data_IF_720422387682
#
_entry.id   IF_720422387682
#
_cell.length_a   1.000
_cell.length_b   1.000
_cell.length_c   1.000
_cell.angle_alpha   90.00
_cell.angle_beta   90.00
_cell.angle_gamma   90.00
#
_symmetry.space_group_name_H-M   'P 1'
#
loop_
_entity.id
_entity.type
_entity.pdbx_description
1 polymer ?
#
# COMPACT_ATOMS: atom_id res chain seq x y z
N UNK A 1 -5.54 -2.17 23.92
CA UNK A 1 -5.83 -1.23 22.93
C UNK A 1 -7.20 -1.01 22.84
N UNK A 2 -7.98 0.35 22.89
CA UNK A 2 -9.48 0.35 22.75
C UNK A 2 -9.69 -0.22 21.27
N UNK A 3 -11.13 0.28 20.93
CA UNK A 3 -11.82 -0.30 19.79
C UNK A 3 -11.55 1.14 18.71
N UNK A 4 -11.81 2.93 19.81
CA UNK A 4 -11.69 3.64 19.24
C UNK A 4 -9.95 3.76 18.93
N UNK A 5 -9.23 3.69 19.41
CA UNK A 5 -7.75 3.59 18.62
C UNK A 5 -7.51 2.80 17.74
N UNK A 6 -8.04 1.62 17.83
CA UNK A 6 -8.03 0.54 16.19
C UNK A 6 -8.63 0.89 15.41
N UNK A 7 -10.05 1.84 15.32
CA UNK A 7 -10.48 2.42 14.23
C UNK A 7 -9.50 3.22 13.77
N UNK A 8 -9.25 4.03 14.92
CA UNK A 8 -8.05 5.66 14.25
C UNK A 8 -7.03 4.76 13.53
N UNK A 9 -6.32 3.62 14.24
CA UNK A 9 -5.23 3.47 13.27
C UNK A 9 -5.30 2.86 12.06
N UNK A 10 -6.30 2.05 12.06
CA UNK A 10 -6.87 1.11 10.75
C UNK A 10 -7.35 2.21 9.36
N UNK A 11 -7.95 3.47 9.82
CA UNK A 11 -8.15 4.32 8.86
C UNK A 11 -7.05 4.99 8.72
N UNK A 12 -5.63 5.22 9.27
CA UNK A 12 -4.55 5.78 9.04
C UNK A 12 -3.87 4.83 7.97
N UNK A 13 -3.97 3.25 7.61
CA UNK A 13 -3.37 2.96 6.95
C UNK A 13 -4.18 2.30 6.43
N UNK A 14 -5.33 1.83 5.99
CA UNK A 14 -5.80 2.20 4.97
C UNK A 14 -6.50 3.13 4.05
N UNK A 15 -5.64 3.33 2.92
CA UNK A 15 -5.80 4.44 1.74
C UNK A 15 -6.07 3.80 0.25
N UNK A 16 -7.04 4.33 -0.21
CA UNK A 16 -7.52 3.98 -1.58
C UNK A 16 -6.69 4.86 -2.30
N UNK A 17 -5.77 4.01 -2.89
CA UNK A 17 -4.69 4.66 -3.93
C UNK A 17 -5.02 3.91 -5.81
N UNK A 18 -4.77 4.98 -6.37
CA UNK A 18 -4.67 3.99 -7.92
C UNK A 18 -3.07 4.16 -8.25
N UNK A 19 -3.04 2.98 -8.79
CA UNK A 19 -1.24 2.69 -9.03
C UNK A 19 -0.44 2.45 -8.00
N UNK A 20 1.09 2.13 -8.26
CA UNK A 20 2.07 1.58 -6.98
C UNK A 20 2.21 2.75 -6.28
N UNK A 21 2.60 2.60 -4.86
CA UNK A 21 2.58 3.51 -3.79
C UNK A 21 4.12 4.50 -4.03
N UNK A 22 4.63 3.96 -4.28
CA UNK A 22 6.05 4.21 -4.07
C UNK A 22 6.36 5.80 -5.41
N UNK A 23 6.05 5.11 -6.49
CA UNK A 23 5.75 6.42 -7.88
C UNK A 23 4.76 7.36 -7.05
N UNK A 24 3.44 6.95 -6.55
CA UNK A 24 2.69 7.98 -5.82
C UNK A 24 2.99 8.61 -4.65
N UNK A 25 4.54 8.23 -4.32
CA UNK A 25 4.88 9.24 -3.07
C UNK A 25 5.59 10.49 -3.56
N UNK A 26 6.16 9.47 -4.86
CA UNK A 26 7.20 10.65 -5.39
C UNK A 26 6.15 12.09 -6.52
N UNK A 27 4.82 11.36 -6.58
CA UNK A 27 4.14 12.23 -7.43
C UNK A 27 3.32 13.27 -6.22
N UNK A 28 3.08 12.77 -5.03
CA UNK A 28 2.68 13.39 -4.26
C UNK A 28 3.44 14.51 -3.53
N UNK A 29 4.79 14.16 -3.56
CA UNK A 29 5.66 15.65 -2.90
C UNK A 29 5.55 16.26 -4.30
N UNK A 30 5.58 16.08 -5.49
CA UNK A 30 5.99 17.10 -6.34
C UNK A 30 4.38 18.31 -6.36
N UNK A 31 3.48 17.37 -6.20
CA UNK A 31 1.87 17.99 -6.17
C UNK A 31 2.34 18.49 -5.39
N UNK A 32 2.36 18.43 -3.56
CA UNK A 32 2.61 18.87 -2.92
C UNK A 32 3.48 20.12 -2.80
N UNK A 33 4.48 20.49 -3.26
CA UNK A 33 4.98 20.98 -3.14
C UNK A 33 4.62 22.61 -4.30
N UNK A 34 4.50 22.10 -4.96
CA UNK A 34 3.80 22.84 -6.40
C UNK A 34 2.47 23.50 -5.90
N UNK A 35 1.60 22.86 -5.16
CA UNK A 35 0.38 23.32 -4.53
C UNK A 35 0.59 24.94 -3.94
N UNK A 36 1.55 24.70 -3.18
CA UNK A 36 1.78 25.46 -2.11
C UNK A 36 2.59 27.05 -2.58
N UNK A 37 2.66 27.08 -3.85
CA UNK A 37 3.54 28.41 -4.46
C UNK A 37 2.54 28.72 -5.09
N UNK A 38 2.91 30.06 -4.87
CA UNK A 38 2.01 31.35 -5.09
C UNK A 38 1.73 31.13 -6.60
N UNK A 39 2.68 30.77 -7.71
CA UNK A 39 2.39 30.64 -9.11
C UNK A 39 3.55 29.69 -9.62
N UNK A 40 2.87 28.85 -10.70
CA UNK A 40 3.73 27.93 -10.96
C UNK A 40 4.54 28.26 -12.07
N UNK A 41 5.71 27.74 -11.54
CA UNK A 41 6.90 27.73 -12.61
C UNK A 41 6.73 27.63 -13.87
N UNK A 42 7.28 28.55 -15.34
CA UNK A 42 6.94 28.15 -16.16
C UNK A 42 7.40 26.70 -16.89
N UNK A 43 7.17 25.92 -17.98
CA UNK A 43 8.01 24.49 -17.82
C UNK A 43 8.89 25.12 -18.62
N UNK A 44 9.58 25.80 -19.19
CA UNK A 44 10.85 25.85 -20.24
C UNK A 44 11.81 26.26 -18.86
N UNK A 45 11.86 26.76 -17.75
CA UNK A 45 12.51 26.26 -16.81
C UNK A 45 12.70 26.50 -15.42
N UNK A 46 12.02 25.19 -15.50
CA UNK A 46 11.31 24.35 -14.33
C UNK A 46 12.39 23.14 -14.33
N UNK A 47 13.45 23.31 -12.98
CA UNK A 47 14.12 22.21 -12.52
C UNK A 47 13.83 21.64 -11.09
N UNK A 48 13.83 20.53 -11.14
CA UNK A 48 13.74 19.73 -9.58
C UNK A 48 15.22 18.92 -8.87
N UNK A 49 15.24 18.86 -8.03
CA UNK A 49 16.17 17.58 -7.43
C UNK A 49 15.54 16.71 -6.67
N UNK A 50 15.25 15.52 -7.39
CA UNK A 50 14.51 14.38 -6.19
C UNK A 50 15.94 13.65 -5.47
N UNK A 51 15.87 13.54 -4.71
CA UNK A 51 16.40 12.70 -4.01
C UNK A 51 15.62 11.26 -3.19
N UNK A 52 15.94 10.10 -3.40
CA UNK A 52 15.11 9.04 -3.15
C UNK A 52 15.89 8.01 -2.36
N UNK A 53 15.22 7.41 -1.35
CA UNK A 53 15.91 6.04 -1.18
C UNK A 53 16.17 4.91 -1.61
N UNK A 54 16.77 4.07 -1.89
CA UNK A 54 17.23 2.87 -2.05
C UNK A 54 15.94 2.13 -2.59
N UNK A 55 15.26 1.81 -1.84
CA UNK A 55 13.58 1.21 -1.36
C UNK A 55 12.93 1.58 -2.03
N UNK A 56 12.33 2.98 -2.10
CA UNK A 56 11.57 3.64 -2.86
C UNK A 56 11.93 4.01 -4.56
N UNK A 57 13.58 4.02 -4.77
CA UNK A 57 13.87 3.72 -6.64
C UNK A 57 13.52 2.40 -7.14
N UNK A 58 14.07 1.69 -6.50
CA UNK A 58 13.96 0.18 -6.94
C UNK A 58 12.36 -0.04 -7.57
N UNK A 59 11.73 0.50 -6.73
CA UNK A 59 10.19 0.24 -6.08
C UNK A 59 9.42 1.04 -7.11
N UNK A 60 9.66 2.38 -7.55
CA UNK A 60 9.56 3.43 -8.48
C UNK A 60 10.23 3.04 -9.84
N UNK A 61 11.34 3.09 -10.07
CA UNK A 61 11.65 2.83 -11.43
C UNK A 61 11.47 1.36 -12.36
N UNK A 62 10.52 0.25 -11.53
CA UNK A 62 10.00 -0.61 -12.23
C UNK A 62 8.44 -0.43 -12.84
N UNK A 63 7.59 0.24 -11.79
CA UNK A 63 6.47 0.34 -11.67
C UNK A 63 5.79 1.68 -12.85
N UNK A 64 5.08 0.57 -13.90
CA UNK A 64 4.14 1.77 -14.62
C UNK A 64 3.04 2.74 -14.19
N UNK A 65 3.50 3.72 -14.66
CA UNK A 65 2.27 5.08 -14.16
C UNK A 65 1.17 4.51 -15.03
N UNK A 66 -0.38 4.73 -14.37
CA UNK A 66 -1.27 4.54 -15.03
C UNK A 66 -1.79 5.90 -15.71
N UNK A 67 -2.51 5.44 -16.98
CA UNK A 67 -3.06 6.27 -17.71
C UNK A 67 -1.64 6.66 -18.69
N UNK A 68 -0.08 7.47 -18.23
CA UNK A 68 1.04 7.28 -18.83
C UNK A 68 1.72 6.25 -19.70
N UNK A 69 1.02 4.77 -19.39
CA UNK A 69 1.44 3.71 -19.44
C UNK A 69 3.46 3.76 -19.59
N UNK A 70 3.81 4.34 -19.18
CA UNK A 70 5.58 4.43 -18.77
C UNK A 70 6.00 4.08 -17.60
N UNK A 71 6.79 3.51 -17.65
CA UNK A 71 7.28 3.18 -16.07
C UNK A 71 8.36 4.30 -15.64
N UNK A 72 8.79 4.18 -14.36
CA UNK A 72 9.96 4.94 -14.06
C UNK A 72 9.84 6.17 -13.21
N UNK A 73 10.79 6.50 -12.53
CA UNK A 73 10.47 7.68 -11.39
C UNK A 73 10.89 9.14 -12.27
N UNK A 74 10.84 9.25 -13.64
CA UNK A 74 10.59 10.06 -14.42
C UNK A 74 9.22 10.34 -14.44
N UNK A 75 8.59 9.06 -15.26
CA UNK A 75 6.99 8.99 -14.95
C UNK A 75 6.05 9.55 -13.73
N UNK A 76 6.48 8.85 -12.93
CA UNK A 76 5.94 9.20 -11.77
C UNK A 76 6.27 10.98 -11.12
N UNK A 77 7.51 11.26 -11.11
CA UNK A 77 7.43 12.83 -11.12
C UNK A 77 6.61 13.96 -12.26
N UNK A 78 6.73 13.72 -13.40
CA UNK A 78 5.85 14.49 -14.43
C UNK A 78 4.62 13.89 -14.14
N UNK A 79 4.30 13.07 -13.65
CA UNK A 79 2.78 12.96 -13.78
C UNK A 79 2.05 14.07 -12.12
N UNK A 80 3.29 14.01 -11.09
CA UNK A 80 2.96 14.89 -9.45
C UNK A 80 2.87 16.02 -10.39
N UNK A 81 3.77 16.52 -10.97
CA UNK A 81 3.80 17.82 -11.60
C UNK A 81 2.48 18.53 -12.54
N UNK A 82 2.26 17.37 -12.99
CA UNK A 82 0.75 17.76 -14.44
C UNK A 82 -1.15 17.20 -12.93
N UNK A 83 -0.17 16.84 -11.71
CA UNK A 83 -1.82 16.63 -10.75
C UNK A 83 -2.51 17.31 -10.29
N UNK A 84 -3.90 16.78 -10.57
CA UNK A 84 -4.43 18.48 -9.96
C UNK A 84 -5.31 17.86 -8.75
N UNK A 85 -4.74 16.45 -8.29
CA UNK A 85 -5.41 15.78 -6.86
C UNK A 85 -5.21 16.82 -5.46
N UNK A 86 -5.58 16.36 -4.67
CA UNK A 86 -5.74 17.57 -3.12
C UNK A 86 -4.93 16.49 -1.89
N UNK A 87 -5.04 15.08 -2.40
CA UNK A 87 -4.62 14.02 -1.90
C UNK A 87 -3.74 12.87 -2.28
N UNK A 88 -3.46 11.87 -1.51
CA UNK A 88 -2.35 10.99 -1.87
C UNK A 88 -2.45 10.07 -3.58
N UNK A 89 -3.98 10.08 -3.81
CA UNK A 89 -4.32 9.65 -4.68
C UNK A 89 -4.20 10.08 -6.31
N UNK A 90 -2.76 10.16 -6.03
CA UNK A 90 -2.35 11.36 -7.26
C UNK A 90 -2.13 11.31 -8.36
N UNK A 91 -2.51 10.08 -8.83
CA UNK A 91 -2.48 8.70 -10.45
C UNK A 91 -4.16 8.98 -10.85
N UNK A 92 -4.84 9.67 -9.64
CA UNK A 92 -6.46 9.27 -10.32
C UNK A 92 -6.82 10.65 -11.09
N UNK A 93 -6.16 11.79 -11.05
CA UNK A 93 -6.25 13.22 -11.91
C UNK A 93 -4.89 14.07 -11.95
N UNK A 94 -4.72 13.48 -13.25
CA UNK A 94 -3.48 14.73 -13.82
C UNK A 94 -3.86 15.23 -15.59
N UNK A 95 -3.12 16.08 -15.49
CA UNK A 95 -3.17 16.66 -17.00
C UNK A 95 -1.92 15.43 -17.56
N UNK A 96 -2.77 14.95 -18.52
CA UNK A 96 -1.98 13.93 -19.64
C UNK A 96 -1.08 14.78 -20.56
N UNK A 97 -1.26 15.73 -21.25
CA UNK A 97 -0.44 16.26 -22.13
C UNK A 97 0.60 16.51 -21.79
N UNK A 98 0.19 17.52 -21.00
CA UNK A 98 1.16 18.04 -19.72
C UNK A 98 2.59 16.99 -19.42
N UNK A 99 1.96 16.07 -18.66
CA UNK A 99 3.09 15.09 -18.09
C UNK A 99 3.21 14.42 -19.16
N UNK A 100 3.11 14.27 -20.05
CA UNK A 100 4.05 13.75 -21.43
C UNK A 100 4.88 14.87 -22.57
N UNK A 101 4.46 15.89 -21.84
CA UNK A 101 6.06 17.04 -22.63
C UNK A 101 6.81 17.17 -21.02
N UNK A 102 6.61 16.57 -20.16
CA UNK A 102 7.79 16.59 -19.03
C UNK A 102 8.63 14.80 -19.04
N UNK A 103 7.31 14.38 -20.00
CA UNK A 103 8.09 12.71 -20.35
C UNK A 103 8.96 13.13 -22.00
N UNK A 104 9.12 14.08 -22.78
CA UNK A 104 10.16 14.26 -23.88
C UNK A 104 11.28 14.87 -23.63
N UNK A 105 11.50 15.45 -22.53
CA UNK A 105 12.71 16.01 -22.47
C UNK A 105 12.51 15.96 -20.65
N UNK A 106 13.51 15.11 -19.92
CA UNK A 106 13.97 14.86 -18.77
C UNK A 106 15.10 15.68 -18.20
N UNK A 107 15.09 16.76 -18.83
CA UNK A 107 16.34 17.44 -17.90
C UNK A 107 16.17 18.38 -17.25
N UNK A 108 14.59 18.45 -16.88
CA UNK A 108 14.43 19.28 -15.84
C UNK A 108 14.16 18.58 -14.39
N UNK A 109 14.96 17.33 -14.09
CA UNK A 109 14.90 16.23 -13.10
C UNK A 109 15.82 15.88 -13.02
N UNK A 110 16.84 15.98 -12.12
CA UNK A 110 18.02 15.40 -11.25
C UNK A 110 17.62 14.43 -10.05
N UNK A 111 17.67 13.09 -10.65
CA UNK A 111 17.41 12.00 -9.63
C UNK A 111 18.73 11.85 -9.06
N UNK A 112 18.76 11.57 -7.34
CA UNK A 112 19.60 11.64 -6.92
C UNK A 112 19.13 10.44 -6.09
N UNK A 113 20.01 8.90 -6.10
CA UNK A 113 19.51 7.63 -5.25
C UNK A 113 20.45 8.10 -4.19
N UNK A 114 19.71 7.66 -2.83
CA UNK A 114 20.57 7.77 -1.77
C UNK A 114 19.87 5.74 -1.16
N UNK A 115 21.65 5.78 -0.64
CA UNK A 115 22.09 4.51 0.37
C UNK A 115 21.50 4.95 1.42
N UNK A 116 19.99 4.96 1.59
CA UNK A 116 18.63 4.91 3.03
C UNK A 116 18.15 3.45 2.71
N UNK A 117 17.73 2.94 3.83
CA UNK A 117 16.62 2.11 3.64
C UNK A 117 15.29 2.80 4.24
N UNK A 118 14.33 1.98 3.63
CA UNK A 118 12.86 2.53 4.16
C UNK A 118 12.79 3.78 3.16
N UNK A 119 11.43 4.36 3.56
CA UNK A 119 11.05 5.24 2.45
C UNK A 119 11.72 6.86 2.95
N UNK A 120 11.91 7.45 2.33
CA UNK A 120 12.42 9.11 1.95
C UNK A 120 12.44 9.20 0.52
N UNK A 121 11.47 10.52 0.18
CA UNK A 121 11.30 11.19 -0.91
C UNK A 121 11.89 12.85 -0.37
N UNK A 122 12.51 13.15 -1.23
CA UNK A 122 12.94 14.86 -0.92
C UNK A 122 12.96 15.44 -2.18
N UNK A 123 11.96 16.38 -2.15
CA UNK A 123 12.11 16.96 -3.68
C UNK A 123 12.65 18.26 -3.30
N UNK A 124 12.95 18.91 -3.65
CA UNK A 124 13.59 20.62 -3.99
C UNK A 124 13.63 20.82 -5.40
N UNK A 125 13.16 22.27 -5.13
CA UNK A 125 12.97 23.38 -6.72
C UNK A 125 13.80 24.49 -6.32
N UNK A 126 14.53 24.77 -4.85
CA UNK A 126 15.25 25.27 -4.42
C UNK A 126 16.06 25.04 -3.24
N UNK A 127 16.74 25.83 -2.49
CA UNK A 127 17.05 25.19 -1.42
C UNK A 127 16.13 25.71 -0.03
N UNK A 128 15.43 26.58 -0.51
CA UNK A 128 13.93 27.19 0.49
C UNK A 128 13.29 26.71 0.13
N UNK A 129 12.76 25.99 -0.89
CA UNK A 129 11.49 25.12 -1.16
C UNK A 129 11.50 23.69 -2.13
N UNK A 130 11.16 23.20 -0.89
CA UNK A 130 11.28 21.64 -0.78
C UNK A 130 10.38 20.87 0.01
N UNK A 131 9.91 19.98 -0.10
CA UNK A 131 9.27 18.92 0.55
C UNK A 131 10.15 17.43 0.76
N UNK A 132 9.74 16.89 2.06
CA UNK A 132 10.89 15.91 2.44
C UNK A 132 9.25 14.83 3.29
N UNK A 133 9.28 13.86 2.56
CA UNK A 133 8.55 12.42 2.76
C UNK A 133 9.32 11.27 3.67
N UNK A 134 8.92 11.19 4.62
CA UNK A 134 9.52 10.16 5.02
C UNK A 134 8.86 9.15 6.05
N UNK A 135 9.19 7.71 6.05
CA UNK A 135 8.49 6.59 6.92
C UNK A 135 7.28 5.99 6.52
N UNK A 136 6.09 7.36 6.05
CA UNK A 136 5.05 6.89 4.96
C UNK A 136 4.97 7.35 4.39
N UNK A 137 4.48 6.61 3.10
CA UNK A 137 4.36 7.57 1.67
C UNK A 137 3.55 8.69 1.69
N UNK A 138 2.84 8.93 2.70
CA UNK A 138 1.95 10.16 2.90
C UNK A 138 2.96 11.20 3.86
N UNK A 139 3.26 10.87 4.45
CA UNK A 139 3.50 11.84 5.62
C UNK A 139 4.73 12.84 5.62
N UNK A 140 4.01 13.84 5.03
CA UNK A 140 5.42 15.32 5.11
C UNK A 140 5.80 15.67 6.12
N UNK A 141 7.35 14.75 6.19
CA UNK A 141 7.95 15.40 7.46
C UNK A 141 8.71 16.62 7.80
N UNK A 142 8.54 16.99 6.20
CA UNK A 142 9.45 18.80 6.30
C UNK A 142 8.47 19.07 5.03
N UNK A 143 8.03 20.64 4.85
CA UNK A 143 7.60 21.35 3.93
C UNK A 143 8.33 22.65 4.55
N UNK A 144 9.25 23.20 3.31
CA UNK A 144 9.56 24.86 3.18
C UNK A 144 9.19 25.25 1.61
N UNK A 145 7.92 26.25 1.95
CA UNK A 145 8.16 26.77 0.24
C UNK A 145 8.30 28.68 0.83
N UNK A 146 9.21 29.06 -0.36
CA UNK A 146 10.22 30.04 0.06
C UNK A 146 10.38 30.78 1.09
N UNK A 147 11.23 29.94 1.63
CA UNK A 147 11.49 30.13 3.22
C UNK A 147 10.57 30.02 4.37
N UNK A 148 9.57 29.56 4.07
CA UNK A 148 8.52 29.60 5.25
C UNK A 148 8.19 27.81 5.33
N UNK A 149 7.89 28.04 6.76
CA UNK A 149 7.87 26.00 7.27
C UNK A 149 6.47 26.20 7.55
N UNK A 150 5.37 25.01 6.42
CA UNK A 150 4.25 24.92 6.55
C UNK A 150 4.37 23.37 6.81
N UNK A 151 5.33 22.87 7.54
CA UNK A 151 5.29 21.34 7.60
C UNK A 151 3.64 21.19 8.44
N UNK A 152 3.10 20.26 8.15
CA UNK A 152 1.86 19.80 8.34
C UNK A 152 2.38 19.55 10.00
N UNK A 153 1.44 19.92 11.23
CA UNK A 153 1.32 19.31 12.26
C UNK A 153 1.00 17.56 12.44
N UNK A 154 1.72 16.93 13.31
CA UNK A 154 1.69 15.20 12.97
C UNK A 154 0.81 14.67 13.75
N UNK A 155 0.07 14.13 12.90
CA UNK A 155 -1.73 13.69 13.58
C UNK A 155 -1.07 12.06 14.66
N UNK A 156 -0.56 12.42 15.25
CA UNK A 156 0.02 10.89 16.31
C UNK A 156 -1.30 9.66 16.15
N UNK A 157 -0.54 8.57 15.51
CA UNK A 157 -1.34 7.29 15.37
C UNK A 157 -1.27 6.65 16.78
N UNK A 158 -2.11 6.02 17.10
CA UNK A 158 -2.32 5.17 17.84
C UNK A 158 -0.98 4.08 18.12
N UNK A 159 -0.91 3.87 19.21
CA UNK A 159 0.67 2.69 19.83
C UNK A 159 -0.11 1.57 18.55
N UNK A 160 0.67 1.01 18.18
CA UNK A 160 1.11 -0.75 17.69
C UNK A 160 0.33 -1.89 18.58
N UNK A 161 -0.71 -2.32 17.63
CA UNK A 161 -1.29 -3.28 18.92
C UNK A 161 -0.44 -4.60 19.05
N UNK A 162 -1.00 -5.31 20.14
CA UNK A 162 -0.32 -6.19 20.84
C UNK A 162 -1.18 -7.61 20.23
N UNK A 163 -0.52 -8.89 19.94
CA UNK A 163 -1.36 -10.06 19.66
C UNK A 163 -2.66 -10.19 20.83
N UNK A 164 -2.22 -9.61 22.29
CA UNK A 164 -3.50 -10.01 22.52
C UNK A 164 -4.43 -8.80 22.67
N UNK A 165 -3.85 -7.73 22.33
CA UNK A 165 -5.23 -6.67 21.53
C UNK A 165 -5.86 -7.08 20.80
N UNK A 166 -5.25 -7.44 19.43
CA UNK A 166 -5.91 -8.49 18.40
C UNK A 166 -6.97 -9.40 18.79
N UNK A 167 -6.44 -10.11 19.48
CA UNK A 167 -7.67 -10.82 19.87
C UNK A 167 -8.85 -10.58 20.48
N UNK A 168 -8.45 -9.65 21.78
CA UNK A 168 -9.23 -8.82 22.40
C UNK A 168 -10.68 -8.04 21.28
N UNK A 169 -9.97 -7.23 20.66
CA UNK A 169 -10.55 -6.38 19.93
C UNK A 169 -11.66 -7.07 18.50
N UNK A 170 -11.14 -8.07 18.12
CA UNK A 170 -11.57 -9.58 17.14
C UNK A 170 -12.60 -10.09 17.73
N UNK A 171 -12.56 -10.79 18.60
CA UNK A 171 -13.58 -11.11 19.62
C UNK A 171 -14.85 -10.24 19.97
N UNK A 172 -14.41 -8.83 20.27
CA UNK A 172 -15.17 -8.01 20.57
C UNK A 172 -16.86 -7.70 19.40
N UNK A 173 -16.56 -7.81 18.48
CA UNK A 173 -17.25 -7.84 17.43
C UNK A 173 -17.60 -6.23 17.43
N UNK A 174 -16.73 -5.23 17.19
CA UNK A 174 -17.13 -4.12 17.65
C UNK A 174 -17.78 -3.64 15.96
N UNK A 175 -19.17 -2.92 16.41
CA UNK A 175 -19.33 -2.73 14.93
C UNK A 175 -19.02 -1.81 14.01
N UNK A 176 -18.26 -0.53 13.87
CA UNK A 176 -17.14 0.06 13.46
C UNK A 176 -15.95 -0.52 13.25
N UNK A 177 -15.45 -1.24 13.93
CA UNK A 177 -14.51 -1.67 13.24
C UNK A 177 -14.87 -3.30 11.80
N UNK A 178 -15.83 -3.74 12.50
CA UNK A 178 -16.75 -4.86 11.00
C UNK A 178 -17.15 -3.90 10.30
N UNK A 179 -17.47 -2.78 10.22
CA UNK A 179 -18.09 -1.87 9.36
C UNK A 179 -16.85 -1.43 8.69
N UNK A 180 -15.82 -1.01 8.95
CA UNK A 180 -14.32 -0.83 8.74
C UNK A 180 -14.04 -2.04 7.50
N UNK A 181 -13.62 -3.23 7.86
CA UNK A 181 -13.03 -3.95 7.52
C UNK A 181 -14.06 -4.67 6.07
N UNK A 182 -15.59 -4.49 6.60
CA UNK A 182 -16.56 -4.57 5.49
C UNK A 182 -16.27 -3.54 4.04
N UNK A 183 -16.33 -2.40 4.48
CA UNK A 183 -15.23 -1.35 3.43
C UNK A 183 -14.33 -1.35 3.09
N UNK A 184 -13.53 -1.87 3.83
CA UNK A 184 -11.72 -2.53 3.08
C UNK A 184 -12.31 -3.62 2.24
N UNK A 185 -12.99 -4.65 2.34
CA UNK A 185 -13.34 -5.53 1.49
C UNK A 185 -13.92 -5.35 -0.02
N UNK A 186 -15.08 -4.78 0.52
CA UNK A 186 -16.30 -4.19 -0.33
C UNK A 186 -15.92 -3.21 -1.43
N UNK A 187 -14.77 -2.57 -1.16
CA UNK A 187 -13.95 -1.41 -1.91
C UNK A 187 -12.80 -1.90 -2.64
N UNK A 188 -13.02 -3.24 -2.13
CA UNK A 188 -11.40 -3.72 -3.36
C UNK A 188 -12.04 -4.06 -4.40
N UNK A 189 -10.89 -4.26 -5.71
CA UNK A 189 -11.70 -4.75 -6.74
C UNK A 189 -12.66 -5.58 -6.87
N UNK A 190 -13.83 -5.67 -7.16
CA UNK A 190 -15.16 -6.24 -7.35
C UNK A 190 -14.03 -8.05 -8.05
N UNK A 191 -14.69 -8.82 -7.69
CA UNK A 191 -14.53 -10.51 -8.43
C UNK A 191 -14.87 -10.18 -9.76
N UNK A 192 -13.51 -11.20 -10.52
CA UNK A 192 -13.70 -11.30 -11.85
C UNK A 192 -14.50 -13.07 -11.71
N UNK A 193 -15.46 -12.59 -12.51
CA UNK A 193 -16.64 -13.74 -12.41
C UNK A 193 -15.61 -14.04 -13.81
N UNK A 194 -15.25 -15.90 -13.45
CA UNK A 194 -15.16 -17.22 -13.87
C UNK A 194 -13.84 -17.04 -14.23
N UNK A 195 -12.92 -16.97 -13.10
CA UNK A 195 -11.54 -16.94 -12.63
C UNK A 195 -11.62 -17.59 -10.87
N UNK A 196 -10.52 -18.24 -10.72
CA UNK A 196 -10.70 -18.75 -9.25
C UNK A 196 -9.71 -17.82 -8.97
N UNK A 197 -9.84 -17.95 -7.32
CA UNK A 197 -9.75 -16.87 -6.35
C UNK A 197 -8.05 -16.31 -6.26
N UNK A 198 -7.50 -17.80 -6.79
CA UNK A 198 -5.92 -17.85 -6.94
C UNK A 198 -5.65 -16.72 -8.67
N UNK A 199 -6.08 -17.08 -9.30
CA UNK A 199 -5.87 -15.92 -10.61
C UNK A 199 -6.43 -14.89 -10.24
N UNK A 200 -7.68 -14.38 -9.58
CA UNK A 200 -7.76 -13.17 -9.51
C UNK A 200 -6.92 -11.83 -8.74
N UNK A 201 -6.68 -12.72 -7.65
CA UNK A 201 -5.29 -12.27 -6.62
C UNK A 201 -3.97 -11.87 -8.00
N UNK A 202 -3.61 -12.93 -8.82
CA UNK A 202 -2.28 -12.49 -9.28
C UNK A 202 -2.66 -11.60 -10.20
N UNK A 203 -4.11 -11.38 -11.10
CA UNK A 203 -4.41 -10.79 -12.10
C UNK A 203 -4.70 -9.62 -11.45
N UNK A 204 -4.93 -8.94 -10.42
CA UNK A 204 -4.99 -7.59 -9.88
C UNK A 204 -3.57 -7.60 -9.27
N UNK A 205 -2.79 -8.03 -8.92
CA UNK A 205 -1.56 -7.80 -8.68
C UNK A 205 -0.54 -7.21 -9.69
N UNK A 206 -0.70 -7.98 -10.53
CA UNK A 206 -0.36 -8.00 -12.00
C UNK A 206 -0.79 -6.57 -13.01
N UNK A 207 -1.89 -6.35 -12.62
CA UNK A 207 -2.37 -5.59 -13.54
C UNK A 207 -2.00 -3.94 -12.70
N UNK A 208 -1.80 -3.38 -12.14
CA UNK A 208 -1.16 -2.66 -10.66
C UNK A 208 0.09 -2.57 -11.44
N UNK A 209 0.42 -3.68 -11.81
CA UNK A 209 2.56 -3.31 -11.82
C UNK A 209 2.26 -2.55 -13.16
N UNK A 210 1.75 -3.10 -14.39
CA UNK A 210 1.22 -2.53 -15.84
C UNK A 210 0.77 -1.68 -15.83
N UNK A 211 0.23 -0.98 -14.65
CA UNK A 211 -0.22 0.85 -14.71
C UNK A 211 -1.92 0.45 -14.83
N UNK A 212 -2.68 -0.22 -14.29
CA UNK A 212 -4.00 -0.55 -14.66
C UNK A 212 -4.97 0.48 -13.49
N UNK A 213 -5.67 1.36 -13.83
CA UNK A 213 -6.12 2.58 -13.56
C UNK A 213 -7.08 2.45 -12.29
N UNK A 214 -7.32 0.96 -12.20
CA UNK A 214 -8.42 0.36 -11.25
C UNK A 214 -8.03 0.71 -9.75
N UNK A 215 -8.51 2.12 -8.90
CA UNK A 215 -8.23 2.13 -7.53
C UNK A 215 -8.60 1.10 -6.49
N UNK A 216 -7.67 0.75 -5.88
CA UNK A 216 -7.34 -0.36 -5.08
C UNK A 216 -7.64 0.12 -3.56
N UNK A 217 -7.83 -0.50 -2.63
CA UNK A 217 -7.58 -0.56 -1.06
C UNK A 217 -6.13 -1.02 -0.22
N UNK A 218 -5.28 -0.04 -0.08
CA UNK A 218 -3.82 -0.45 0.65
C UNK A 218 -4.27 -0.68 1.96
N UNK A 219 -3.25 -1.45 2.18
CA UNK A 219 -3.17 -1.31 4.16
C UNK A 219 -1.23 -1.40 3.93
N UNK A 220 -1.23 -0.45 5.20
CA UNK A 220 0.30 -0.67 5.72
C UNK A 220 1.03 0.19 4.55
N UNK A 221 0.43 0.86 3.85
CA UNK A 221 1.32 1.65 2.70
C UNK A 221 1.45 0.75 1.50
N UNK A 222 1.09 -0.79 1.22
CA UNK A 222 0.98 -1.37 0.11
C UNK A 222 -0.30 -2.24 -0.43
N UNK A 223 -0.61 -1.54 -1.73
CA UNK A 223 -1.54 -2.24 -2.22
C UNK A 223 -1.49 -3.65 -2.53
N UNK A 224 -0.76 -4.47 -2.97
CA UNK A 224 -0.60 -6.03 -3.42
C UNK A 224 -0.66 -6.39 -2.16
N UNK A 225 -0.61 -6.06 -0.44
CA UNK A 225 -1.06 -6.35 0.39
C UNK A 225 -2.69 -6.39 0.68
N UNK A 226 -2.99 -5.18 0.30
CA UNK A 226 -4.43 -4.84 0.30
C UNK A 226 -5.43 -5.90 -0.87
N UNK A 227 -4.77 -5.96 -1.84
CA UNK A 227 -5.69 -7.08 -2.83
C UNK A 227 -5.41 -8.65 -2.13
N UNK A 228 -4.25 -8.56 -1.76
CA UNK A 228 -3.72 -10.20 -1.07
C UNK A 228 -4.85 -10.36 0.43
N UNK A 229 -4.99 -9.78 1.14
CA UNK A 229 -6.27 -9.72 1.89
C UNK A 229 -7.56 -9.44 1.61
N UNK A 230 -7.84 -8.68 1.31
CA UNK A 230 -9.35 -8.36 0.61
C UNK A 230 -9.65 -8.92 -0.29
N UNK A 231 -9.56 -9.45 -1.43
CA UNK A 231 -10.45 -10.59 -2.36
C UNK A 231 -10.57 -11.82 -1.41
N UNK A 232 -9.62 -12.26 -0.56
CA UNK A 232 -10.26 -13.45 0.63
C UNK A 232 -11.64 -13.39 1.11
N UNK A 233 -11.07 -11.95 1.90
CA UNK A 233 -11.99 -12.04 2.48
C UNK A 233 -13.14 -11.37 2.36
N UNK A 234 -13.74 -10.88 0.89
CA UNK A 234 -14.75 -10.66 -0.29
C UNK A 234 -15.40 -11.37 -0.54
N UNK A 235 -14.60 -12.69 -0.93
CA UNK A 235 -15.42 -14.50 -1.41
C UNK A 235 -15.62 -14.42 -0.20
N UNK A 236 -14.97 -15.28 1.07
CA UNK A 236 -15.51 -15.24 2.42
C UNK A 236 -17.15 -14.35 2.75
N UNK A 237 -16.96 -13.53 2.46
CA UNK A 237 -18.19 -12.51 3.23
C UNK A 237 -19.30 -12.66 2.22
N UNK A 238 -19.08 -13.26 0.82
CA UNK A 238 -20.30 -13.47 0.24
C UNK A 238 -20.77 -14.94 0.54
N UNK A 239 -20.31 -16.31 1.56
CA UNK A 239 -20.49 -17.11 2.62
C UNK A 239 -20.92 -17.42 3.51
N UNK A 240 -19.94 -16.62 3.98
CA UNK A 240 -20.37 -16.32 5.58
C UNK A 240 -20.96 -15.37 6.18
N UNK A 241 -21.21 -14.10 5.11
CA UNK A 241 -21.50 -13.39 5.74
C UNK A 241 -21.03 -12.15 6.53
N UNK A 242 -21.64 -11.80 7.96
CA UNK A 242 -21.11 -10.95 8.68
C UNK A 242 -19.64 -11.75 9.74
N UNK A 243 -20.48 -13.21 9.69
CA UNK A 243 -19.17 -14.08 10.58
C UNK A 243 -17.54 -14.51 10.37
N UNK A 244 -17.44 -14.08 8.95
CA UNK A 244 -15.91 -13.91 8.74
C UNK A 244 -15.04 -12.53 9.22
N UNK A 245 -15.86 -11.37 9.28
CA UNK A 245 -15.16 -10.16 9.69
C UNK A 245 -14.66 -9.98 10.72
N UNK A 246 -14.88 -10.83 12.05
CA UNK A 246 -14.06 -10.55 13.01
C UNK A 246 -12.56 -11.57 12.48
N UNK A 247 -12.52 -12.23 11.50
CA UNK A 247 -11.43 -12.15 11.12
C UNK A 247 -10.51 -11.68 10.29
N UNK A 248 -11.63 -10.93 9.28
CA UNK A 248 -10.76 -9.74 8.51
C UNK A 248 -10.35 -9.00 9.58
N UNK A 249 -10.78 -8.43 10.56
CA UNK A 249 -10.82 -7.33 11.76
C UNK A 249 -9.05 -7.81 12.28
N UNK A 250 -9.39 -9.33 12.79
CA UNK A 250 -7.70 -9.70 13.24
C UNK A 250 -6.66 -9.58 12.23
N UNK A 251 -6.95 -10.03 10.80
CA UNK A 251 -5.65 -9.98 10.02
C UNK A 251 -5.46 -8.44 9.39
N UNK A 252 -6.16 -7.27 9.33
CA UNK A 252 -5.94 -6.11 9.09
C UNK A 252 -5.53 -5.39 10.35
N UNK A 253 -5.25 -5.91 12.03
CA UNK A 253 -4.36 -5.61 12.58
C UNK A 253 -3.38 -6.31 12.78
N UNK A 254 -3.18 -7.44 12.44
CA UNK A 254 -1.92 -8.53 12.58
C UNK A 254 -0.87 -7.65 11.21
N UNK A 255 -1.61 -7.30 10.32
CA UNK A 255 -0.32 -6.57 9.24
C UNK A 255 -0.07 -5.74 9.64
N UNK A 256 -1.11 -4.55 10.53
CA UNK A 256 -0.16 -3.46 11.50
C UNK A 256 0.99 -4.06 12.25
N UNK A 257 0.64 -4.84 13.24
CA UNK A 257 1.82 -5.48 14.11
C UNK A 257 2.99 -5.91 12.98
N UNK A 258 2.41 -7.02 12.19
CA UNK A 258 4.33 -7.06 10.86
C UNK A 258 5.02 -6.11 10.43
N UNK A 259 3.78 -5.49 9.97
CA UNK A 259 4.64 -4.04 9.49
C UNK A 259 4.86 -2.92 10.32
N UNK A 260 4.97 -3.49 11.42
CA UNK A 260 6.08 -2.66 12.30
C UNK A 260 7.11 -3.15 12.83
N UNK A 261 7.29 -4.35 13.01
CA UNK A 261 8.61 -5.50 13.48
C UNK A 261 9.06 -5.65 12.00
N UNK A 262 8.51 -5.32 10.75
CA UNK A 262 9.34 -5.17 9.66
C UNK A 262 9.24 -3.81 9.04
N UNK A 263 10.06 -3.05 8.51
CA UNK A 263 10.29 -2.00 8.13
C UNK A 263 9.30 -1.86 6.83
N UNK A 264 8.50 -0.76 6.80
CA UNK A 264 7.58 -0.94 5.60
C UNK A 264 7.74 -0.91 4.28
N UNK A 265 9.10 -0.79 3.70
CA UNK A 265 9.91 -0.69 2.70
C UNK A 265 10.84 -1.70 3.24
N UNK A 266 10.93 -2.84 2.81
CA UNK A 266 12.37 -4.34 2.73
C UNK A 266 12.72 -4.33 1.57
N UNK A 267 13.92 -5.30 1.75
CA UNK A 267 14.36 -5.84 0.77
C UNK A 267 13.77 -7.32 0.31
N UNK A 268 13.40 -8.09 1.37
CA UNK A 268 11.94 -8.72 1.03
C UNK A 268 10.46 -8.72 1.05
N UNK A 269 9.85 -9.99 -0.01
CA UNK A 269 8.56 -9.39 -0.09
C UNK A 269 7.55 -9.49 0.74
N UNK A 270 6.80 -7.92 1.34
CA UNK A 270 5.95 -7.98 1.95
C UNK A 270 5.02 -8.69 1.91
N UNK A 271 4.73 -9.62 0.98
CA UNK A 271 3.52 -10.68 0.34
C UNK A 271 3.74 -11.67 1.86
N UNK A 272 4.95 -12.11 1.27
CA UNK A 272 5.39 -13.28 2.50
C UNK A 272 5.68 -12.98 3.45
N UNK A 273 6.53 -11.78 4.03
CA UNK A 273 7.28 -11.67 5.42
C UNK A 273 5.58 -10.70 6.44
N UNK A 274 4.48 -10.27 5.75
CA UNK A 274 3.05 -9.98 6.27
C UNK A 274 1.74 -9.77 6.22
N UNK A 275 1.50 -10.16 4.55
CA UNK A 275 0.24 -10.14 4.17
C UNK A 275 -0.36 -11.61 4.26
N UNK A 276 0.73 -12.50 3.99
CA UNK A 276 0.27 -14.06 4.19
C UNK A 276 0.35 -14.56 5.62
N UNK A 277 1.23 -14.43 6.44
CA UNK A 277 1.22 -14.68 7.61
C UNK A 277 -0.33 -13.75 8.26
N UNK A 278 -0.46 -12.90 8.07
CA UNK A 278 -1.81 -11.92 8.81
C UNK A 278 -3.17 -13.00 8.01
N UNK A 279 -2.68 -12.99 6.94
CA UNK A 279 -4.21 -13.85 6.62
C UNK A 279 -4.53 -14.86 7.19
N UNK A 280 -3.74 -15.61 6.81
CA UNK A 280 -3.04 -16.83 8.29
C UNK A 280 -3.95 -17.16 9.30
N UNK A 281 -3.63 -15.92 10.32
CA UNK A 281 -3.45 -15.58 10.91
C UNK A 281 -4.81 -15.10 11.66
N UNK A 282 -5.76 -14.59 10.79
CA UNK A 282 -7.25 -14.03 10.79
C UNK A 282 -8.20 -15.60 10.59
N UNK A 283 -7.90 -16.16 9.55
CA UNK A 283 -8.34 -17.62 9.09
C UNK A 283 -8.19 -18.62 10.58
N UNK A 284 -6.84 -18.63 10.81
CA UNK A 284 -6.68 -19.59 11.76
C UNK A 284 -7.91 -19.08 13.33
N UNK A 285 -7.47 -17.70 13.43
CA UNK A 285 -8.42 -17.03 14.42
C UNK A 285 -9.89 -17.25 14.62
N UNK A 286 -10.57 -17.50 13.16
CA UNK A 286 -11.64 -18.04 12.96
C UNK A 286 -11.90 -18.96 13.32
N UNK A 287 -11.12 -20.41 13.00
CA UNK A 287 -11.36 -21.83 13.43
C UNK A 287 -10.55 -21.65 14.72
N UNK A 288 -10.40 -21.20 16.11
CA UNK A 288 -10.33 -20.91 17.55
C UNK A 288 -9.08 -21.49 17.32
N UNK A 289 -8.40 -20.39 16.89
CA UNK A 289 -6.38 -21.26 17.28
C UNK A 289 -6.28 -20.08 18.59
N UNK A 290 -4.93 -20.91 19.27
CA UNK A 290 -4.71 -19.90 20.38
C UNK A 290 -3.65 -19.06 19.91
N UNK A 291 -3.57 -17.97 20.83
CA UNK A 291 -2.12 -17.07 20.76
C UNK A 291 -0.54 -17.88 20.39
N UNK A 292 -0.34 -19.24 20.83
CA UNK A 292 0.69 -19.90 20.64
C UNK A 292 0.73 -20.32 19.19
N UNK A 293 -0.65 -20.82 18.50
CA UNK A 293 -0.61 -20.93 17.40
C UNK A 293 -0.76 -20.27 16.19
N UNK A 294 -0.96 -19.07 16.90
CA UNK A 294 -0.61 -17.37 15.46
C UNK A 294 0.83 -17.45 15.78
N UNK A 295 1.52 -17.31 16.77
CA UNK A 295 2.53 -16.94 17.20
C UNK A 295 3.71 -17.54 15.87
N UNK A 296 3.45 -18.76 16.40
CA UNK A 296 3.98 -20.34 15.07
C UNK A 296 3.68 -19.72 13.74
N UNK A 297 2.57 -19.44 13.43
CA UNK A 297 1.83 -19.02 11.84
C UNK A 297 2.75 -17.85 11.65
N UNK A 298 2.92 -16.90 12.49
CA UNK A 298 4.01 -15.65 12.18
C UNK A 298 5.71 -16.18 12.09
N UNK A 299 6.01 -17.04 12.39
CA UNK A 299 7.33 -17.52 11.90
C UNK A 299 7.37 -18.50 11.27
N UNK A 300 6.62 -19.47 10.75
CA UNK A 300 6.41 -20.89 9.87
C UNK A 300 6.44 -20.43 8.76
N UNK A 301 5.13 -19.22 8.02
CA UNK A 301 5.13 -19.02 6.85
C UNK A 301 5.93 -18.16 6.41
N UNK A 302 6.48 -16.93 6.87
CA UNK A 302 7.46 -16.63 6.34
C UNK A 302 8.87 -17.38 5.96
N UNK A 303 8.88 -18.28 7.22
CA UNK A 303 10.33 -19.52 6.66
C UNK A 303 10.05 -20.52 5.27
N UNK A 304 8.40 -21.06 5.41
CA UNK A 304 8.23 -21.63 4.13
C UNK A 304 8.03 -20.71 2.82
N UNK A 305 8.23 -19.26 3.12
CA UNK A 305 8.43 -18.66 1.59
C UNK A 305 9.64 -17.73 1.65
N UNK A 306 10.67 -18.41 2.22
CA UNK A 306 12.10 -17.65 2.20
C UNK A 306 12.44 -18.63 0.62
N UNK A 307 13.78 -17.67 0.32
CA UNK A 307 13.94 -17.00 -0.12
C UNK A 307 13.04 -15.72 -1.18
N UNK A 308 11.96 -14.72 -0.79
CA UNK A 308 11.18 -14.35 -1.64
C UNK A 308 11.46 -12.59 -1.64
N UNK A 309 12.65 -12.52 -2.81
CA UNK A 309 13.10 -10.86 -2.56
C UNK A 309 11.76 -10.07 -3.10
N UNK A 310 12.08 -9.11 -2.78
CA UNK A 310 12.10 -7.36 -3.18
C UNK A 310 12.57 -6.82 -4.20
N UNK A 311 12.33 -7.37 -5.63
CA UNK A 311 12.98 -6.47 -7.07
C UNK A 311 12.42 -5.07 -7.41
N UNK A 312 11.43 -5.11 -7.45
CA UNK A 312 10.64 -3.61 -7.75
C UNK A 312 9.09 -3.94 -7.74
N UNK A 313 8.68 -3.04 -8.32
CA UNK A 313 6.75 -3.04 -8.84
C UNK A 313 6.73 -3.65 -10.04
N UNK A 314 7.10 -5.48 -10.34
CA UNK A 314 7.12 -5.79 -11.64
C UNK A 314 6.20 -7.06 -11.81
N UNK A 315 5.59 -7.06 -13.23
CA UNK A 315 4.57 -8.14 -12.92
C UNK A 315 4.84 -9.59 -12.36
N UNK A 316 5.85 -9.63 -11.68
CA UNK A 316 6.70 -10.82 -11.31
C UNK A 316 5.85 -10.74 -9.83
N UNK A 317 5.49 -10.14 -9.25
CA UNK A 317 4.10 -9.78 -8.06
C UNK A 317 3.46 -10.53 -7.93
N UNK A 318 2.77 -10.99 -9.35
CA UNK A 318 2.19 -11.83 -9.23
C UNK A 318 2.22 -13.39 -8.72
N UNK A 319 3.17 -13.98 -9.64
CA UNK A 319 3.71 -15.44 -9.21
C UNK A 319 4.32 -14.98 -7.43
N UNK A 320 4.52 -14.12 -6.73
CA UNK A 320 4.87 -13.94 -5.58
C UNK A 320 4.13 -13.71 -4.85
N UNK A 321 2.73 -13.34 -5.62
CA UNK A 321 0.98 -13.47 -4.64
C UNK A 321 0.60 -14.95 -4.86
N UNK A 322 1.06 -15.15 -6.01
CA UNK A 322 0.38 -17.19 -6.16
C UNK A 322 1.14 -17.80 -5.53
N UNK A 323 2.48 -17.34 -4.91
CA UNK A 323 3.20 -18.60 -4.04
C UNK A 323 2.82 -18.26 -2.71
N UNK A 324 2.71 -16.89 -2.29
CA UNK A 324 2.18 -16.58 -0.84
C UNK A 324 0.50 -17.17 -0.42
N UNK A 325 -0.32 -17.24 -1.39
CA UNK A 325 -1.82 -17.61 -1.48
C UNK A 325 -1.58 -19.03 -0.62
N UNK A 326 -0.84 -19.95 -1.68
CA UNK A 326 -0.47 -21.31 -1.46
C UNK A 326 -0.06 -21.91 -0.72
N UNK A 327 0.63 -21.03 0.62
CA UNK A 327 0.71 -21.18 2.01
C UNK A 327 0.08 -20.81 2.79
N UNK A 328 -1.19 -20.46 2.11
CA UNK A 328 -2.59 -20.17 3.02
C UNK A 328 -3.30 -20.70 2.74
N UNK A 329 -3.35 -21.54 1.43
CA UNK A 329 -4.80 -22.24 1.56
C UNK A 329 -5.25 -23.58 3.25
N UNK A 330 -4.23 -24.42 3.25
CA UNK A 330 -4.86 -24.80 4.46
C UNK A 330 -5.13 -24.18 5.41
N UNK A 331 -4.99 -23.09 5.78
CA UNK A 331 -5.82 -22.68 6.96
C UNK A 331 -7.50 -21.66 6.09
N UNK A 332 -7.59 -21.83 4.72
CA UNK A 332 -9.06 -21.66 4.59
C UNK A 332 -10.07 -22.81 5.00
N UNK A 333 -11.71 -22.11 5.49
CA UNK A 333 -12.58 -22.98 6.05
C UNK A 333 -12.51 -23.92 4.87
N UNK A 334 -13.24 -25.24 4.86
CA UNK A 334 -13.38 -26.46 4.38
C UNK A 334 -15.07 -25.90 4.35
N UNK A 335 -15.22 -26.08 2.84
CA UNK A 335 -16.92 -26.02 2.22
C UNK A 335 -17.19 -27.07 2.58
N UNK A 336 -18.80 -26.82 3.45
CA UNK A 336 -19.49 -28.17 3.29
C UNK A 336 -20.01 -28.44 1.83
N UNK A 337 -20.35 -29.52 1.22
CA UNK A 337 -20.05 -29.56 -0.11
C UNK A 337 -21.32 -29.37 -0.79
N UNK A 338 -22.58 -28.68 0.11
CA UNK A 338 -23.29 -27.96 -0.60
C UNK A 338 -23.35 -26.48 -1.15
N UNK A 339 -22.47 -25.98 -0.59
CA UNK A 339 -22.07 -25.00 -1.81
C UNK A 339 -21.17 -24.64 -2.92
N UNK A 340 -21.72 -25.15 -3.87
CA UNK A 340 -21.20 -24.94 -5.36
C UNK A 340 -21.53 -23.54 -5.95
N UNK A 341 -20.51 -23.26 -6.11
CA UNK A 341 -20.51 -21.92 -7.16
C UNK A 341 -21.58 -22.08 -8.40
#
# INVERSE_FOLDING_TARGET
>A
MTPRQAIRLLQGEIVQVVGCTEPAAIAYAFRTLLRHLPELPDPKIFHARLRVSRDAHRNASTAVVPRLKTAGVLAAAAAGRASRAADFNVFADFDLPLARRYLKNGDWLEVVPLRRRGLYVDVALSPDTRVILQGRHDHIHKLTVLGRDLTPRPKALPPVPKLADIFTLARRRHPDLEALALDFITRQVPSEKGYPLEEQVVRRVVGRMTGYSHPVMTITGSGNQGIFLGLPYRQLHQQFGSDILPAAVFSLLAQVLLSHRHDRLASECGLATKAAPALAAGLAFHAGATPARIRAIFRDIPAQLAPLPCLGAEPACGDKARQALRAVLPFFPIFPPSARL
#
